data_IF_354119432711
#
_entry.id   IF_354119432711
#
_cell.length_a   1.000
_cell.length_b   1.000
_cell.length_c   1.000
_cell.angle_alpha   90.00
_cell.angle_beta   90.00
_cell.angle_gamma   90.00
#
_symmetry.space_group_name_H-M   'P 1'
#
loop_
_entity.id
_entity.type
_entity.pdbx_description
1 polymer ?
#
# COMPACT_ATOMS: atom_id res chain seq x y z
N UNK A 1 -0.21 16.56 -6.95
CA UNK A 1 1.49 16.33 -6.10
C UNK A 1 2.22 17.86 -6.73
N UNK A 2 2.51 18.32 -8.04
CA UNK A 2 3.32 19.34 -8.26
C UNK A 2 2.31 20.95 -8.01
N UNK A 3 0.46 20.53 -8.00
CA UNK A 3 -0.24 21.94 -7.55
C UNK A 3 0.04 22.23 -5.77
N UNK A 4 0.14 21.32 -5.44
CA UNK A 4 0.12 22.07 -3.53
C UNK A 4 1.42 22.74 -3.39
N UNK A 5 2.96 22.45 -4.04
CA UNK A 5 3.44 23.64 -4.01
C UNK A 5 3.75 25.00 -4.65
N UNK A 6 3.70 24.60 -5.77
CA UNK A 6 2.73 25.86 -6.21
C UNK A 6 1.74 26.96 -5.67
N UNK A 7 1.16 26.18 -5.43
CA UNK A 7 -0.03 26.88 -4.66
C UNK A 7 0.36 27.26 -3.30
N UNK A 8 1.40 26.95 -2.53
CA UNK A 8 2.50 27.32 -1.83
C UNK A 8 3.25 28.54 -1.99
N UNK A 9 3.34 28.65 -2.95
CA UNK A 9 4.41 29.85 -3.33
C UNK A 9 3.90 30.44 -4.10
N UNK A 10 2.81 30.74 -4.71
CA UNK A 10 1.88 31.58 -5.64
C UNK A 10 0.62 32.53 -4.65
N UNK A 11 0.57 32.03 -3.63
CA UNK A 11 -1.04 32.66 -2.69
C UNK A 11 -0.07 33.19 -1.36
N UNK A 12 -0.11 34.47 -1.24
CA UNK A 12 0.31 35.23 -0.21
C UNK A 12 -0.84 34.90 0.88
N UNK A 13 -1.49 34.56 1.00
CA UNK A 13 -2.54 34.21 1.82
C UNK A 13 -2.71 33.11 2.08
N UNK A 14 -2.25 31.71 1.73
CA UNK A 14 -1.74 30.40 2.17
C UNK A 14 -0.80 30.40 3.35
N UNK A 15 0.14 31.30 3.68
CA UNK A 15 1.28 31.41 4.51
C UNK A 15 0.56 31.23 6.09
N UNK A 16 -0.68 32.32 6.57
CA UNK A 16 -0.86 32.95 7.99
C UNK A 16 -2.01 31.44 7.90
N UNK A 17 -2.49 30.89 6.61
CA UNK A 17 -3.61 30.02 7.48
C UNK A 17 -3.12 28.78 7.58
N UNK A 18 -1.39 28.47 7.53
CA UNK A 18 -1.33 27.37 7.81
C UNK A 18 -0.72 27.09 9.16
N UNK A 19 -0.13 28.77 9.66
CA UNK A 19 0.13 28.25 11.15
C UNK A 19 -1.20 28.34 12.40
N UNK A 20 -2.25 28.54 11.84
CA UNK A 20 -3.01 28.45 12.90
C UNK A 20 -4.35 27.21 13.20
N UNK A 21 -4.28 26.43 12.22
CA UNK A 21 -4.63 24.95 12.41
C UNK A 21 -4.03 23.52 12.00
N UNK A 22 -4.57 22.89 13.36
CA UNK A 22 -3.49 21.60 13.38
C UNK A 22 -3.58 20.63 12.79
N UNK A 23 -4.43 20.57 11.52
CA UNK A 23 -4.01 20.01 10.15
C UNK A 23 -3.33 20.17 9.20
N UNK A 24 -1.96 21.18 9.73
CA UNK A 24 -0.81 21.73 8.84
C UNK A 24 0.81 21.02 9.75
N UNK A 25 -0.09 20.65 11.00
CA UNK A 25 1.35 19.82 11.40
C UNK A 25 1.59 18.59 10.27
N UNK A 26 0.34 18.04 9.67
CA UNK A 26 0.45 16.69 8.72
C UNK A 26 0.56 17.06 7.61
N UNK A 27 0.86 19.14 7.05
CA UNK A 27 1.41 19.30 5.51
C UNK A 27 2.73 19.60 6.28
N UNK A 28 3.53 19.89 7.27
CA UNK A 28 4.91 19.64 7.12
C UNK A 28 6.17 18.54 7.32
N UNK A 29 4.86 17.52 7.89
CA UNK A 29 5.74 16.18 7.93
C UNK A 29 5.55 15.86 5.79
N UNK A 30 4.65 16.14 5.38
CA UNK A 30 4.37 16.04 3.93
C UNK A 30 5.21 16.71 2.88
N UNK A 31 5.64 17.97 3.50
CA UNK A 31 6.60 18.57 2.96
C UNK A 31 8.20 18.25 3.22
N UNK A 32 8.64 17.54 3.95
CA UNK A 32 9.67 17.19 4.70
C UNK A 32 10.18 16.02 4.08
N UNK A 33 8.92 15.32 3.90
CA UNK A 33 9.32 13.88 3.11
C UNK A 33 9.29 14.35 1.34
N UNK A 34 8.40 15.60 0.74
CA UNK A 34 8.84 15.48 -0.71
C UNK A 34 10.09 16.37 -0.24
N UNK A 35 10.62 17.53 0.17
CA UNK A 35 11.25 18.26 0.28
C UNK A 35 13.20 16.70 0.36
N UNK A 36 12.59 15.78 1.13
CA UNK A 36 13.53 14.23 1.44
C UNK A 36 13.29 13.69 -0.19
N UNK A 37 12.61 13.27 -0.89
CA UNK A 37 12.28 12.74 -1.79
C UNK A 37 12.53 13.42 -3.57
N UNK A 38 12.45 14.51 -3.11
CA UNK A 38 12.86 15.69 -4.60
C UNK A 38 14.31 16.13 -4.27
N UNK A 39 14.68 16.83 -3.25
CA UNK A 39 16.39 17.22 -3.14
C UNK A 39 16.77 16.35 -2.25
N UNK A 40 17.14 15.83 -1.35
CA UNK A 40 17.68 15.05 -0.68
C UNK A 40 17.97 13.39 -1.30
N UNK A 41 17.44 12.79 -1.41
CA UNK A 41 17.40 11.60 -2.57
C UNK A 41 16.66 12.06 -3.99
N UNK A 42 17.37 13.13 -4.96
CA UNK A 42 17.33 13.00 -5.82
C UNK A 42 17.75 12.50 -6.82
N UNK A 43 17.27 11.47 -7.83
CA UNK A 43 17.93 10.53 -8.53
C UNK A 43 18.64 11.37 -10.32
N UNK A 44 19.96 11.26 -10.63
CA UNK A 44 20.08 12.05 -11.72
C UNK A 44 20.88 11.27 -12.85
N UNK A 45 21.26 9.75 -12.23
CA UNK A 45 21.41 9.06 -12.96
C UNK A 45 21.00 7.17 -12.36
N UNK A 46 21.32 6.15 -12.63
CA UNK A 46 20.82 5.00 -12.38
C UNK A 46 21.81 4.45 -11.07
N UNK A 47 22.61 5.02 -10.76
CA UNK A 47 23.26 4.69 -9.67
C UNK A 47 23.28 5.17 -8.68
N UNK A 48 22.16 6.18 -8.67
CA UNK A 48 21.59 7.36 -7.66
C UNK A 48 20.34 6.33 -7.66
N UNK A 49 19.84 5.93 -8.51
CA UNK A 49 18.13 4.80 -8.35
C UNK A 49 18.50 4.04 -7.46
N UNK A 50 19.78 2.81 -7.65
CA UNK A 50 20.37 2.29 -6.99
C UNK A 50 20.65 2.22 -5.22
N UNK A 51 20.98 3.13 -4.89
CA UNK A 51 21.94 3.53 -3.96
C UNK A 51 20.54 3.81 -3.15
N UNK A 52 19.35 4.40 -3.44
CA UNK A 52 17.68 4.84 -3.53
C UNK A 52 16.97 3.49 -2.88
N UNK A 53 17.67 2.53 -3.60
CA UNK A 53 16.51 1.56 -3.93
C UNK A 53 17.54 1.04 -2.04
N UNK A 54 18.57 0.67 -2.16
CA UNK A 54 19.71 0.08 -1.04
C UNK A 54 19.18 0.58 0.71
N UNK A 55 19.44 2.02 -0.08
CA UNK A 55 18.79 2.61 1.05
C UNK A 55 16.94 2.05 1.95
N UNK A 56 16.47 2.10 0.85
CA UNK A 56 15.18 1.94 1.28
C UNK A 56 15.33 0.00 2.27
N UNK A 57 15.77 -1.05 1.27
CA UNK A 57 15.57 -1.82 1.99
C UNK A 57 16.27 -2.12 3.34
N UNK A 58 17.66 -1.09 3.51
CA UNK A 58 18.07 -0.77 5.16
C UNK A 58 17.08 -0.34 5.99
N UNK A 59 16.41 0.10 6.03
CA UNK A 59 15.54 1.39 6.63
C UNK A 59 14.20 0.02 6.46
N UNK A 60 13.72 -0.35 5.64
CA UNK A 60 12.18 -1.10 5.94
C UNK A 60 12.56 -2.35 6.86
N UNK A 61 13.86 -3.26 6.30
CA UNK A 61 13.58 -4.50 6.68
C UNK A 61 14.42 -4.85 7.58
N UNK A 62 15.92 -3.80 8.26
CA UNK A 62 16.56 -3.99 9.46
C UNK A 62 16.34 -2.59 10.30
N UNK A 63 16.64 -1.80 9.72
CA UNK A 63 16.72 -0.46 10.33
C UNK A 63 14.92 0.00 11.19
N UNK A 64 13.76 -0.02 10.70
CA UNK A 64 12.54 0.05 11.54
C UNK A 64 12.31 -1.66 12.03
N UNK A 65 13.07 -2.66 11.81
CA UNK A 65 12.99 -4.19 12.67
C UNK A 65 13.68 -4.04 13.70
N UNK A 66 15.32 -3.44 13.87
CA UNK A 66 15.61 -3.12 15.09
C UNK A 66 14.79 -2.25 16.14
N UNK A 67 14.54 -1.04 15.45
CA UNK A 67 13.51 -0.49 16.54
C UNK A 67 12.54 -0.86 16.90
N UNK A 68 11.57 -1.94 16.24
CA UNK A 68 10.71 -2.62 16.90
C UNK A 68 11.37 -3.55 17.98
N UNK A 69 12.18 -4.08 17.59
CA UNK A 69 12.78 -4.76 18.85
C UNK A 69 13.32 -4.15 20.37
N UNK A 70 13.90 -2.95 19.88
CA UNK A 70 14.09 -2.03 21.17
C UNK A 70 13.18 -1.77 21.97
N UNK A 71 12.14 -1.04 20.98
CA UNK A 71 11.20 -1.27 22.30
C UNK A 71 10.33 -2.43 22.67
N UNK A 72 10.17 -2.96 22.05
CA UNK A 72 9.41 -4.81 22.74
C UNK A 72 10.58 -5.65 22.40
N UNK A 73 11.67 -6.04 23.04
CA UNK A 73 12.94 -6.82 23.10
C UNK A 73 12.26 -8.42 23.24
N UNK A 74 12.89 -9.39 22.66
CA UNK A 74 12.37 -11.12 22.18
C UNK A 74 11.79 -11.41 23.45
N UNK A 75 11.84 -10.75 24.83
CA UNK A 75 12.04 -11.65 26.01
C UNK A 75 11.01 -10.48 26.96
N UNK A 76 10.45 -9.39 26.07
CA UNK A 76 9.28 -8.41 26.66
C UNK A 76 7.97 -8.76 27.35
N UNK A 77 7.47 -9.02 28.26
CA UNK A 77 6.10 -9.13 28.93
C UNK A 77 5.25 -8.24 28.83
N UNK A 78 4.19 -8.57 28.96
CA UNK A 78 3.13 -7.83 28.98
C UNK A 78 3.13 -7.34 30.50
N UNK A 79 2.07 -6.59 30.93
CA UNK A 79 1.67 -5.77 32.49
C UNK A 79 1.02 -7.43 33.04
N UNK A 80 0.83 -8.12 32.17
CA UNK A 80 -0.26 -9.27 32.95
C UNK A 80 1.02 -10.64 32.68
N UNK A 81 2.24 -10.53 32.49
CA UNK A 81 3.67 -11.28 33.01
C UNK A 81 3.48 -12.55 31.82
N UNK A 82 2.55 -12.00 30.41
CA UNK A 82 2.27 -12.84 28.98
C UNK A 82 3.73 -12.33 28.26
N UNK A 83 4.28 -13.26 27.57
CA UNK A 83 5.06 -13.03 26.57
C UNK A 83 4.49 -12.08 25.34
N UNK A 84 4.95 -11.05 25.30
CA UNK A 84 4.77 -9.74 23.89
C UNK A 84 4.41 -10.71 22.61
N UNK A 85 5.54 -11.66 22.05
CA UNK A 85 4.92 -12.04 21.05
C UNK A 85 4.98 -13.76 21.09
N UNK A 86 3.66 -13.40 21.32
CA UNK A 86 2.73 -15.08 21.34
C UNK A 86 1.48 -15.29 20.36
N UNK A 87 1.13 -16.11 20.13
CA UNK A 87 -0.29 -16.53 19.15
C UNK A 87 0.11 -15.43 17.79
N UNK A 88 -0.46 -14.53 17.28
CA UNK A 88 -0.43 -13.79 16.26
C UNK A 88 0.62 -13.12 16.05
N UNK A 89 1.42 -12.76 16.92
CA UNK A 89 2.49 -11.83 17.46
C UNK A 89 3.56 -12.83 17.08
N UNK A 90 4.43 -12.61 15.79
CA UNK A 90 5.48 -12.84 15.76
C UNK A 90 6.84 -12.01 15.97
N UNK A 91 7.65 -12.39 16.41
CA UNK A 91 9.00 -11.80 16.86
C UNK A 91 9.90 -11.63 15.35
N UNK A 92 9.61 -10.22 15.18
CA UNK A 92 10.49 -10.50 13.98
C UNK A 92 11.97 -10.31 14.30
N UNK A 93 12.61 -11.01 13.06
CA UNK A 93 14.75 -10.66 13.24
C UNK A 93 14.57 -9.19 11.56
N UNK A 94 15.98 -8.77 11.82
CA UNK A 94 16.48 -7.89 11.18
C UNK A 94 16.98 -8.72 10.04
N UNK A 95 16.70 -8.01 8.86
CA UNK A 95 17.86 -8.56 7.69
C UNK A 95 18.85 -8.11 7.12
N UNK A 96 20.09 -9.02 7.05
CA UNK A 96 21.37 -7.99 6.54
C UNK A 96 21.35 -7.94 5.03
N UNK A 97 21.61 -7.27 4.51
CA UNK A 97 21.85 -7.26 3.02
C UNK A 97 22.59 -8.18 2.90
N UNK A 98 22.41 -8.94 1.22
CA UNK A 98 23.17 -9.64 0.79
C UNK A 98 23.13 -9.97 -0.38
N UNK A 99 24.22 -9.16 -1.69
CA UNK A 99 24.19 -9.49 -3.08
C UNK A 99 24.15 -10.52 -3.79
N UNK A 100 24.53 -11.87 -2.92
CA UNK A 100 24.40 -12.82 -3.85
C UNK A 100 22.80 -13.28 -3.52
N UNK A 101 22.25 -13.04 -2.38
CA UNK A 101 20.41 -13.72 -1.90
C UNK A 101 19.72 -13.00 -3.45
N UNK A 102 19.45 -13.98 -4.10
CA UNK A 102 18.17 -13.36 -5.41
C UNK A 102 17.03 -12.74 -4.82
N UNK A 103 16.36 -12.90 -3.52
CA UNK A 103 15.51 -12.08 -3.41
C UNK A 103 15.35 -10.37 -3.13
N UNK A 104 17.32 -10.41 -1.73
CA UNK A 104 17.56 -9.29 -2.42
C UNK A 104 17.66 -8.41 -3.26
N UNK A 105 18.52 -9.10 -4.37
CA UNK A 105 18.60 -8.44 -5.52
C UNK A 105 17.81 -8.31 -6.34
N UNK A 106 16.51 -9.31 -6.44
CA UNK A 106 14.91 -9.05 -6.82
C UNK A 106 14.54 -7.62 -6.52
N UNK A 107 14.43 -7.08 -5.09
CA UNK A 107 14.05 -6.20 -4.54
C UNK A 107 15.04 -4.94 -5.14
N UNK A 108 15.93 -4.99 -5.20
CA UNK A 108 17.03 -3.64 -5.77
C UNK A 108 16.74 -3.56 -6.99
N UNK A 109 16.55 -4.58 -8.18
CA UNK A 109 16.20 -4.16 -9.45
C UNK A 109 14.49 -3.71 -9.37
N UNK A 110 13.76 -4.26 -8.85
CA UNK A 110 12.43 -3.51 -9.05
C UNK A 110 12.58 -2.29 -8.27
N UNK A 111 12.49 -1.80 -7.36
CA UNK A 111 12.99 -0.17 -6.71
C UNK A 111 13.85 0.66 -7.50
N UNK A 112 14.63 0.15 -7.95
CA UNK A 112 15.51 1.25 -9.20
C UNK A 112 15.04 1.50 -9.82
N UNK A 113 14.64 0.82 -11.17
CA UNK A 113 13.88 0.63 -12.18
C UNK A 113 12.18 1.14 -11.70
N UNK A 114 11.47 1.28 -10.73
CA UNK A 114 10.64 2.60 -10.56
C UNK A 114 11.36 3.57 -10.15
N UNK A 115 12.04 3.52 -9.43
CA UNK A 115 12.67 4.82 -9.22
C UNK A 115 13.21 5.76 -10.44
N UNK A 116 13.80 4.94 -11.24
CA UNK A 116 14.12 5.66 -12.62
C UNK A 116 13.03 5.74 -13.63
N UNK A 117 11.92 4.70 -13.53
CA UNK A 117 10.34 5.55 -13.96
C UNK A 117 9.80 7.08 -12.87
N UNK A 118 10.03 7.07 -12.35
CA UNK A 118 9.79 8.36 -11.70
C UNK A 118 10.46 9.55 -12.22
N UNK A 119 11.84 9.19 -12.55
CA UNK A 119 12.62 10.32 -12.92
C UNK A 119 12.93 10.61 -14.23
N UNK A 120 12.50 9.50 -15.36
CA UNK A 120 12.49 9.56 -16.47
C UNK A 120 13.73 9.03 -16.60
N UNK A 121 14.70 8.63 -15.64
CA UNK A 121 15.67 7.76 -16.20
C UNK A 121 15.48 6.34 -16.92
N UNK A 122 16.34 5.77 -17.89
CA UNK A 122 16.41 4.83 -18.25
C UNK A 122 16.71 3.25 -17.60
N UNK A 123 15.55 2.52 -18.05
CA UNK A 123 15.94 1.01 -17.09
C UNK A 123 17.37 0.89 -17.07
N UNK A 124 17.59 -0.22 -16.18
CA UNK A 124 18.82 -1.75 -16.50
C UNK A 124 17.59 -2.79 -15.94
N UNK A 125 17.91 -4.04 -16.63
CA UNK A 125 17.20 -4.62 -15.81
C UNK A 125 18.45 -6.35 -15.92
N UNK A 126 19.22 -6.04 -16.21
CA UNK A 126 20.26 -7.54 -15.98
C UNK A 126 20.92 -6.79 -14.44
N UNK A 127 20.67 -8.25 -14.08
CA UNK A 127 20.87 -8.23 -12.04
C UNK A 127 22.49 -7.91 -12.49
N UNK A 128 23.29 -8.68 -13.08
CA UNK A 128 24.75 -8.89 -12.64
C UNK A 128 25.41 -7.27 -12.91
N UNK A 129 24.64 -6.01 -14.00
CA UNK A 129 25.51 -5.11 -13.75
C UNK A 129 24.87 -4.34 -12.71
N UNK A 130 23.79 -4.65 -12.30
CA UNK A 130 22.87 -3.97 -10.95
C UNK A 130 23.75 -4.15 -9.55
N UNK A 131 24.07 -5.54 -9.60
CA UNK A 131 25.07 -5.63 -8.47
C UNK A 131 26.40 -5.35 -8.27
N UNK A 132 27.00 -5.15 -9.79
CA UNK A 132 27.91 -4.51 -9.96
C UNK A 132 27.92 -2.90 -9.97
N UNK A 133 26.97 -2.57 -9.79
CA UNK A 133 26.63 -1.10 -9.44
C UNK A 133 26.26 -0.79 -8.63
N UNK A 134 25.44 -1.88 -7.30
CA UNK A 134 25.20 -1.87 -5.94
C UNK A 134 27.21 -1.66 -5.38
N UNK A 135 28.19 -2.69 -5.61
CA UNK A 135 29.35 -2.60 -5.29
C UNK A 135 29.98 -1.53 -5.19
N UNK A 136 29.48 -0.45 -6.61
CA UNK A 136 30.43 0.56 -6.50
C UNK A 136 29.78 1.69 -5.49
N UNK A 137 28.38 1.74 -5.13
CA UNK A 137 27.81 2.54 -4.68
C UNK A 137 27.61 1.85 -3.12
N UNK A 138 27.84 0.93 -2.84
CA UNK A 138 28.29 0.88 -0.81
C UNK A 138 29.51 1.35 -1.12
N UNK A 139 30.44 1.15 -2.08
CA UNK A 139 31.81 1.90 -1.77
C UNK A 139 31.87 3.52 -1.43
N UNK A 140 30.76 4.31 -2.21
CA UNK A 140 31.21 5.49 -2.53
C UNK A 140 30.10 6.27 -1.48
N UNK A 141 29.23 5.31 -1.07
CA UNK A 141 28.04 6.47 -0.47
C UNK A 141 28.07 5.82 0.78
N UNK A 142 28.02 6.85 1.84
CA UNK A 142 27.71 6.21 3.46
C UNK A 142 26.12 6.33 3.33
N UNK A 143 25.81 4.94 3.63
CA UNK A 143 24.13 5.16 3.84
C UNK A 143 24.19 5.49 5.00
N UNK A 144 23.16 6.57 4.88
CA UNK A 144 23.09 7.01 6.55
C UNK A 144 22.84 6.19 7.38
N UNK A 145 22.96 5.70 8.35
CA UNK A 145 22.99 4.82 9.41
C UNK A 145 21.59 5.10 10.19
N UNK A 146 20.91 4.23 10.11
CA UNK A 146 19.31 4.54 10.92
C UNK A 146 19.62 4.84 12.13
N UNK A 147 19.23 6.07 12.56
CA UNK A 147 19.34 6.59 14.15
C UNK A 147 18.04 6.29 14.32
N UNK A 148 17.66 5.30 15.21
CA UNK A 148 16.30 5.01 16.09
C UNK A 148 16.59 6.52 16.94
N UNK A 149 15.38 7.09 17.23
CA UNK A 149 15.33 7.96 18.43
C UNK A 149 15.96 7.49 19.90
N UNK A 150 16.09 8.07 20.89
CA UNK A 150 16.61 7.71 22.19
C UNK A 150 15.82 7.11 23.02
N UNK A 151 13.94 7.32 23.04
CA UNK A 151 13.50 6.98 23.61
C UNK A 151 12.31 6.35 22.96
N UNK A 152 12.42 4.77 23.25
CA UNK A 152 11.42 3.74 22.38
C UNK A 152 10.26 4.36 23.48
N UNK A 153 9.05 5.02 23.52
CA UNK A 153 8.05 5.18 23.82
C UNK A 153 6.81 4.56 23.70
N UNK A 154 6.61 2.48 24.51
CA UNK A 154 5.80 2.11 24.20
C UNK A 154 4.27 2.87 23.81
N UNK A 155 4.12 3.88 24.15
CA UNK A 155 2.36 4.72 24.50
C UNK A 155 2.43 5.69 23.29
N UNK A 156 3.44 5.64 22.22
CA UNK A 156 3.81 6.31 21.36
C UNK A 156 2.92 5.23 20.08
N UNK A 157 1.72 5.15 19.60
CA UNK A 157 1.38 4.54 18.65
C UNK A 157 1.77 4.87 17.42
N UNK A 158 2.01 3.30 16.81
CA UNK A 158 2.51 3.03 15.69
C UNK A 158 1.54 3.23 14.58
N UNK A 159 1.18 4.76 14.51
CA UNK A 159 0.34 5.37 13.47
C UNK A 159 1.71 5.88 12.45
N UNK A 160 1.24 5.41 11.02
CA UNK A 160 2.20 5.26 9.84
C UNK A 160 3.22 6.66 10.83
N UNK A 161 4.58 6.38 10.18
CA UNK A 161 5.58 7.12 10.02
C UNK A 161 5.52 9.15 10.25
N UNK A 162 6.14 9.00 12.22
CA UNK A 162 7.06 10.11 11.54
C UNK A 162 7.49 10.23 13.46
N UNK A 163 8.53 10.32 13.19
CA UNK A 163 9.41 10.06 14.76
C UNK A 163 9.53 11.60 14.27
N UNK A 164 8.26 12.55 15.33
CA UNK A 164 8.49 13.83 15.36
C UNK A 164 8.69 14.43 16.99
N UNK A 165 9.41 14.15 18.04
CA UNK A 165 9.18 14.92 19.17
C UNK A 165 8.78 16.35 18.81
N UNK A 166 7.20 16.56 19.59
CA UNK A 166 6.45 17.88 19.42
C UNK A 166 7.20 18.52 20.04
N UNK A 167 8.64 19.23 19.57
CA UNK A 167 9.11 20.91 19.70
C UNK A 167 9.25 21.06 18.43
N UNK A 168 9.22 22.42 18.42
CA UNK A 168 9.17 23.77 17.72
C UNK A 168 8.94 23.93 16.09
N UNK A 169 7.88 23.25 15.76
CA UNK A 169 7.20 22.95 14.07
C UNK A 169 7.65 24.35 13.24
N UNK A 170 7.43 24.82 14.44
CA UNK A 170 7.54 26.70 13.08
C UNK A 170 8.90 27.14 12.30
N UNK A 171 9.84 26.44 12.64
CA UNK A 171 11.72 27.11 12.72
C UNK A 171 11.92 25.94 11.44
N UNK A 172 11.18 24.79 11.83
CA UNK A 172 11.15 23.45 11.00
C UNK A 172 10.80 23.85 9.44
N UNK A 173 9.57 23.89 9.28
CA UNK A 173 8.36 24.34 8.41
C UNK A 173 9.66 25.50 7.94
N UNK A 174 9.70 26.60 8.40
CA UNK A 174 10.62 27.88 7.73
C UNK A 174 11.74 27.11 6.93
N UNK A 175 12.80 26.20 7.68
CA UNK A 175 13.68 25.69 6.85
C UNK A 175 13.26 24.97 5.55
N UNK A 176 12.25 24.30 5.74
CA UNK A 176 11.76 23.38 4.40
C UNK A 176 11.44 23.95 3.59
N UNK A 177 10.79 25.14 3.84
CA UNK A 177 10.17 26.28 2.55
C UNK A 177 11.28 27.21 1.88
N UNK A 178 12.43 27.46 3.20
CA UNK A 178 12.73 27.72 2.26
C UNK A 178 14.28 27.23 1.59
N UNK A 179 14.77 25.45 1.65
CA UNK A 179 14.83 24.84 0.91
C UNK A 179 14.17 24.20 -0.50
N UNK A 180 12.98 24.38 0.10
CA UNK A 180 12.25 24.47 -1.43
C UNK A 180 11.98 25.97 -2.06
N UNK A 181 12.54 26.81 -2.09
CA UNK A 181 12.04 28.21 -2.37
C UNK A 181 12.88 28.31 -3.39
N UNK A 182 13.96 27.52 -4.29
CA UNK A 182 15.10 27.77 -5.12
C UNK A 182 13.67 26.66 -6.48
N UNK A 183 12.44 27.61 -6.99
CA UNK A 183 11.91 26.67 -7.65
C UNK A 183 12.51 26.40 -8.86
N UNK A 184 13.27 27.41 -9.11
CA UNK A 184 13.94 27.70 -10.53
C UNK A 184 14.84 26.41 -10.88
N UNK A 185 15.48 25.66 -9.79
CA UNK A 185 16.31 24.53 -10.13
C UNK A 185 15.31 23.33 -10.09
N UNK A 186 13.89 23.74 -10.36
CA UNK A 186 12.97 22.27 -10.00
C UNK A 186 11.92 22.41 -11.53
N UNK A 187 12.23 23.17 -11.92
CA UNK A 187 11.48 23.27 -13.22
C UNK A 187 11.39 23.06 -14.49
N UNK A 188 12.90 22.55 -14.54
CA UNK A 188 13.09 21.04 -15.47
C UNK A 188 12.94 19.88 -14.94
N UNK A 189 12.62 19.45 -13.77
CA UNK A 189 12.49 18.13 -13.35
C UNK A 189 11.34 17.73 -14.10
N UNK A 190 11.07 16.58 -14.15
CA UNK A 190 10.02 15.81 -14.79
C UNK A 190 9.77 14.43 -13.73
N UNK A 191 8.88 14.45 -12.84
CA UNK A 191 8.35 13.64 -11.82
C UNK A 191 6.98 12.81 -12.30
N UNK A 192 7.22 11.42 -12.83
CA UNK A 192 6.01 10.78 -13.15
C UNK A 192 5.58 9.78 -12.10
N UNK A 193 4.46 10.12 -11.26
CA UNK A 193 3.93 9.51 -10.49
C UNK A 193 3.75 7.86 -10.90
N UNK A 194 3.94 7.24 -10.01
CA UNK A 194 3.77 5.42 -10.67
C UNK A 194 2.16 5.12 -10.25
N UNK A 195 1.45 5.19 -10.93
CA UNK A 195 -0.03 4.16 -11.13
C UNK A 195 0.35 2.85 -11.06
N UNK A 196 -0.59 2.35 -10.05
CA UNK A 196 -0.53 0.56 -9.81
C UNK A 196 -1.12 -0.05 -11.18
N UNK A 197 -0.12 -1.07 -11.90
CA UNK A 197 -0.49 -1.99 -12.95
C UNK A 197 -0.13 -2.81 -12.98
N UNK A 198 -1.27 -4.44 -12.61
CA UNK A 198 -1.31 -5.21 -12.59
C UNK A 198 -0.72 -6.11 -14.09
N UNK A 199 -0.41 -5.74 -15.20
CA UNK A 199 -0.10 -6.26 -16.12
C UNK A 199 1.43 -5.43 -16.67
N UNK A 200 1.66 -4.99 -15.49
CA UNK A 200 3.20 -4.72 -15.71
C UNK A 200 3.73 -5.08 -14.70
N UNK A 201 5.02 -6.18 -15.16
CA UNK A 201 5.70 -6.75 -14.47
C UNK A 201 6.67 -6.30 -13.17
N UNK A 202 7.24 -5.00 -13.30
CA UNK A 202 7.84 -4.07 -12.86
C UNK A 202 6.91 -4.37 -11.41
N UNK A 203 5.81 -3.72 -11.67
CA UNK A 203 5.01 -3.29 -10.66
C UNK A 203 4.97 -4.73 -9.70
N UNK A 204 4.53 -6.25 -10.13
CA UNK A 204 4.18 -6.84 -9.52
C UNK A 204 5.54 -7.47 -8.84
N UNK A 205 6.69 -7.21 -9.50
CA UNK A 205 7.90 -7.86 -8.81
C UNK A 205 8.28 -7.51 -8.01
N UNK A 206 8.09 -5.67 -7.66
CA UNK A 206 8.49 -4.66 -6.46
C UNK A 206 7.45 -5.42 -4.97
N UNK A 207 6.64 -5.72 -5.60
CA UNK A 207 5.36 -6.34 -4.39
C UNK A 207 5.30 -7.77 -4.14
N UNK A 208 6.33 -8.31 -4.71
CA UNK A 208 6.52 -9.72 -4.53
C UNK A 208 8.39 -9.93 -4.06
N UNK A 209 8.79 -8.82 -3.94
CA UNK A 209 10.17 -8.99 -3.94
C UNK A 209 9.66 -8.25 -2.34
N UNK A 210 9.36 -6.84 -2.08
CA UNK A 210 8.91 -6.32 -0.85
C UNK A 210 8.30 -6.86 0.43
N UNK A 211 7.10 -8.22 -0.54
CA UNK A 211 6.33 -8.61 0.85
C UNK A 211 6.82 -10.02 0.99
N UNK A 212 7.63 -10.68 0.35
CA UNK A 212 8.48 -11.90 0.80
C UNK A 212 9.68 -11.36 1.75
N UNK A 213 10.04 -10.16 1.01
CA UNK A 213 11.81 -9.68 2.94
C UNK A 213 10.60 -9.15 3.53
N UNK A 214 9.57 -9.01 3.35
CA UNK A 214 8.58 -8.50 4.95
C UNK A 214 8.23 -9.92 5.73
N UNK A 215 7.86 -11.09 4.64
CA UNK A 215 7.48 -12.64 5.17
C UNK A 215 8.80 -13.17 6.04
N UNK A 216 10.06 -12.65 5.33
CA UNK A 216 11.32 -13.08 5.85
C UNK A 216 11.74 -12.82 7.18
N UNK A 217 11.31 -11.08 7.47
CA UNK A 217 11.32 -10.74 8.94
C UNK A 217 10.42 -11.21 9.81
N UNK A 218 9.63 -11.89 9.23
CA UNK A 218 8.27 -12.42 10.39
C UNK A 218 8.64 -14.04 10.23
N UNK A 219 9.28 -14.66 9.83
CA UNK A 219 9.74 -16.15 9.53
C UNK A 219 8.17 -16.53 9.04
N UNK A 220 7.42 -16.13 7.91
CA UNK A 220 5.98 -16.18 7.14
C UNK A 220 6.74 -16.77 5.72
N UNK A 221 6.21 -18.21 5.46
CA UNK A 221 6.64 -18.87 4.09
C UNK A 221 6.41 -17.42 2.46
N UNK A 222 7.46 -16.96 2.10
CA UNK A 222 7.50 -16.65 1.07
C UNK A 222 6.47 -17.19 -0.03
N UNK A 223 5.35 -16.31 -0.51
CA UNK A 223 4.65 -16.17 -1.68
C UNK A 223 5.56 -16.07 -3.23
N UNK A 224 5.15 -17.34 -4.11
CA UNK A 224 5.54 -16.90 -5.58
C UNK A 224 4.94 -15.61 -6.24
N UNK A 225 5.44 -15.22 -7.36
CA UNK A 225 4.86 -14.43 -8.13
C UNK A 225 3.17 -14.45 -8.50
N UNK A 226 2.70 -15.84 -8.62
CA UNK A 226 1.88 -16.04 -9.25
C UNK A 226 0.71 -16.11 -8.12
N UNK A 227 0.50 -16.44 -6.92
CA UNK A 227 -0.01 -16.69 -5.97
C UNK A 227 0.10 -15.06 -5.37
N UNK A 228 1.06 -13.92 -5.66
CA UNK A 228 1.00 -12.63 -5.10
C UNK A 228 0.48 -12.13 -5.75
N UNK A 229 0.19 -12.31 -7.14
CA UNK A 229 -0.80 -11.42 -7.98
C UNK A 229 -2.08 -11.74 -7.91
N UNK A 230 -2.37 -13.15 -7.69
CA UNK A 230 -3.63 -13.26 -7.08
C UNK A 230 -4.73 -12.10 -6.05
N UNK A 231 -3.61 -12.32 -4.82
CA UNK A 231 -4.05 -11.45 -4.18
C UNK A 231 -3.82 -9.64 -4.01
N UNK A 232 -2.89 -9.39 -5.16
CA UNK A 232 -2.85 -8.01 -5.57
C UNK A 232 -4.05 -7.44 -6.13
N UNK A 233 -4.26 -8.34 -7.15
CA UNK A 233 -5.39 -8.09 -8.06
C UNK A 233 -7.11 -8.19 -7.42
N UNK A 234 -6.95 -8.98 -6.44
CA UNK A 234 -8.29 -8.84 -5.57
C UNK A 234 -9.47 -9.97 -6.47
N UNK A 235 -8.49 -10.55 -7.39
CA UNK A 235 -9.18 -11.87 -8.36
C UNK A 235 -10.23 -12.57 -7.66
N UNK A 236 -11.51 -12.08 -7.86
CA UNK A 236 -12.39 -13.10 -7.47
C UNK A 236 -12.34 -14.04 -8.96
N UNK A 237 -12.09 -15.57 -8.61
CA UNK A 237 -11.88 -16.89 -8.67
C UNK A 237 -13.06 -17.28 -9.75
N UNK A 238 -13.30 -17.10 -11.03
CA UNK A 238 -13.84 -17.19 -12.20
C UNK A 238 -14.24 -18.60 -13.03
N UNK A 239 -15.23 -19.05 -13.28
CA UNK A 239 -15.12 -20.38 -14.44
C UNK A 239 -16.16 -20.38 -15.26
N UNK A 240 -15.74 -20.82 -16.76
CA UNK A 240 -16.92 -20.58 -17.59
C UNK A 240 -17.91 -21.78 -17.44
N UNK A 241 -17.67 -22.69 -16.64
CA UNK A 241 -18.59 -23.60 -16.24
C UNK A 241 -19.67 -23.56 -15.15
N UNK A 242 -19.09 -22.52 -13.89
CA UNK A 242 -20.36 -21.90 -13.34
C UNK A 242 -21.25 -20.59 -13.67
N UNK A 243 -20.35 -19.82 -14.91
CA UNK A 243 -20.95 -19.19 -15.34
C UNK A 243 -22.08 -19.54 -16.55
N UNK A 244 -21.72 -20.98 -17.35
CA UNK A 244 -22.69 -21.77 -18.08
C UNK A 244 -24.15 -21.60 -17.36
N UNK A 245 -23.25 -22.84 -16.26
CA UNK A 245 -24.76 -23.01 -15.22
C UNK A 245 -25.41 -22.54 -14.68
N UNK A 246 -25.03 -20.98 -14.38
CA UNK A 246 -25.72 -20.02 -13.56
C UNK A 246 -26.50 -19.40 -14.91
N UNK A 247 -26.18 -19.00 -15.95
CA UNK A 247 -27.21 -18.42 -17.00
C UNK A 247 -28.03 -19.34 -17.20
N UNK A 248 -27.80 -21.15 -18.06
CA UNK A 248 -28.99 -21.74 -18.05
C UNK A 248 -30.09 -22.07 -16.93
N UNK A 249 -29.76 -21.78 -15.58
CA UNK A 249 -30.75 -21.89 -14.52
C UNK A 249 -31.25 -20.53 -14.32
N UNK A 250 -31.04 -19.09 -14.79
CA UNK A 250 -31.26 -17.87 -15.01
C UNK A 250 -32.57 -17.74 -16.25
N UNK A 251 -32.02 -18.54 -16.92
CA UNK A 251 -32.91 -18.63 -18.75
C UNK A 251 -34.26 -19.53 -18.02
N UNK A 252 -34.02 -20.67 -16.97
CA UNK A 252 -35.63 -21.20 -16.56
C UNK A 252 -36.19 -20.79 -16.31
N UNK A 253 -35.79 -19.43 -15.25
CA UNK A 253 -36.50 -18.67 -14.62
C UNK A 253 -37.43 -17.86 -15.28
N UNK A 254 -36.36 -17.34 -16.19
CA UNK A 254 -36.94 -16.15 -17.49
C UNK A 254 -38.24 -16.86 -17.81
N UNK A 255 -38.06 -18.42 -18.44
CA UNK A 255 -39.22 -19.35 -18.87
C UNK A 255 -39.98 -18.96 -17.86
N UNK A 256 -40.54 -18.88 -16.85
CA UNK A 256 -41.53 -18.91 -16.00
C UNK A 256 -41.85 -17.36 -15.99
N UNK A 257 -40.98 -16.65 -16.20
CA UNK A 257 -41.57 -15.13 -16.12
C UNK A 257 -42.31 -15.24 -17.61
N UNK A 258 -41.56 -15.57 -18.82
CA UNK A 258 -42.22 -15.34 -19.93
C UNK A 258 -43.71 -16.40 -20.06
N UNK A 259 -44.00 -16.91 -19.35
CA UNK A 259 -45.51 -18.12 -19.29
C UNK A 259 -46.58 -16.88 -18.49
N UNK A 260 -46.01 -15.93 -18.01
CA UNK A 260 -47.06 -15.34 -17.04
C UNK A 260 -47.22 -15.97 -15.72
N UNK A 261 -46.71 -16.61 -14.63
CA UNK A 261 -46.60 -17.63 -13.63
C UNK A 261 -46.60 -16.63 -12.94
N UNK A 262 -47.43 -16.43 -11.99
CA UNK A 262 -47.52 -15.37 -11.02
C UNK A 262 -47.14 -15.75 -9.16
N UNK A 263 -46.96 -17.42 -9.36
CA UNK A 263 -47.03 -17.85 -7.81
C UNK A 263 -45.59 -18.18 -7.79
N UNK A 264 -45.27 -17.47 -6.34
CA UNK A 264 -44.06 -17.44 -5.84
C UNK A 264 -43.56 -19.28 -5.49
N UNK A 265 -44.41 -20.04 -5.20
CA UNK A 265 -43.88 -21.47 -5.03
C UNK A 265 -43.15 -21.99 -6.83
N UNK A 266 -43.53 -21.18 -7.64
CA UNK A 266 -42.90 -21.80 -9.29
C UNK A 266 -41.60 -21.27 -9.06
N UNK A 267 -41.33 -20.44 -8.45
CA UNK A 267 -39.71 -19.55 -9.17
C UNK A 267 -38.81 -20.19 -7.76
N UNK A 268 -37.20 -20.06 -8.12
CA UNK A 268 -36.39 -21.12 -7.06
C UNK A 268 -35.42 -19.42 -7.20
N UNK A 269 -34.70 -19.56 -6.23
CA UNK A 269 -33.18 -18.83 -5.80
C UNK A 269 -32.41 -20.52 -5.85
N UNK A 270 -31.31 -19.81 -6.54
CA UNK A 270 -30.19 -21.32 -6.66
C UNK A 270 -28.67 -21.40 -6.46
N UNK A 271 -28.47 -21.62 -5.50
CA UNK A 271 -27.39 -21.80 -4.90
C UNK A 271 -26.39 -23.26 -5.19
N UNK A 272 -25.46 -22.60 -5.99
CA UNK A 272 -24.37 -23.90 -6.13
C UNK A 272 -23.24 -23.96 -6.34
N UNK A 273 -22.37 -24.68 -5.52
CA UNK A 273 -20.74 -25.19 -5.65
C UNK A 273 -20.62 -26.27 -6.05
N UNK A 274 -20.28 -26.35 -7.62
CA UNK A 274 -19.64 -27.22 -8.29
C UNK A 274 -18.30 -27.80 -7.62
N UNK A 275 -17.56 -27.36 -7.01
CA UNK A 275 -16.69 -27.97 -5.94
C UNK A 275 -17.13 -29.56 -5.08
N UNK A 276 -17.87 -29.24 -4.75
CA UNK A 276 -18.44 -30.31 -4.05
C UNK A 276 -19.75 -30.91 -4.73
N UNK A 277 -20.36 -30.52 -5.88
CA UNK A 277 -21.77 -30.99 -6.26
C UNK A 277 -22.52 -30.64 -5.62
N UNK A 278 -22.52 -29.54 -5.21
CA UNK A 278 -24.16 -29.33 -4.74
C UNK A 278 -24.62 -28.19 -5.03
N UNK A 279 -26.04 -28.67 -5.10
CA UNK A 279 -26.95 -27.69 -5.33
C UNK A 279 -27.96 -27.54 -4.86
N UNK A 280 -28.52 -26.65 -4.42
CA UNK A 280 -29.83 -26.17 -3.41
C UNK A 280 -30.62 -25.27 -3.54
N UNK A 281 -32.14 -25.04 -4.15
CA UNK A 281 -32.65 -24.64 -4.41
C UNK A 281 -33.90 -23.97 -2.96
N UNK A 282 -34.43 -22.94 -2.97
CA UNK A 282 -35.26 -21.85 -2.55
C UNK A 282 -36.08 -21.35 -2.76
N UNK A 283 -37.40 -21.41 -2.31
CA UNK A 283 -38.51 -20.21 -2.72
C UNK A 283 -37.77 -19.12 -2.66
N UNK A 284 -38.09 -17.83 -3.33
CA UNK A 284 -37.85 -16.54 -3.17
C UNK A 284 -39.11 -15.97 -1.90
N UNK A 285 -38.38 -14.81 -1.21
CA UNK A 285 -39.03 -14.47 0.28
C UNK A 285 -40.52 -13.64 -0.51
N UNK A 286 -41.34 -13.74 0.12
CA UNK A 286 -42.62 -13.03 -0.37
C UNK A 286 -41.89 -11.34 0.04
N UNK A 287 -42.84 -10.62 -0.95
CA UNK A 287 -42.83 -9.14 -0.66
C UNK A 287 -43.14 -8.94 0.94
N UNK A 288 -42.58 -7.83 1.62
CA UNK A 288 -43.01 -7.00 3.03
C UNK A 288 -44.62 -6.50 2.87
N UNK A 289 -45.19 -7.10 3.27
CA UNK A 289 -47.38 -6.49 3.51
C UNK A 289 -46.79 -5.39 4.54
N UNK A 290 -47.21 -4.42 3.86
CA UNK A 290 -48.19 -3.08 4.58
C UNK A 290 -49.38 -2.86 4.74
N UNK A 291 -49.98 -3.20 5.99
CA UNK A 291 -50.99 -2.94 6.03
C UNK A 291 -51.69 -1.24 5.93
N UNK A 292 -52.26 -0.49 5.34
CA UNK A 292 -52.72 0.50 4.80
C UNK A 292 -54.36 0.91 6.37
N UNK A 293 -53.91 2.09 6.65
CA UNK A 293 -54.71 2.00 7.45
C UNK A 293 -56.75 2.73 6.85
N UNK A 294 -57.70 2.01 7.24
CA UNK A 294 -58.73 2.03 6.81
C UNK A 294 -59.27 3.28 6.50
N UNK A 295 -58.83 4.37 6.57
CA UNK A 295 -59.39 6.00 6.06
C UNK A 295 -58.26 6.17 5.01
N UNK A 296 -57.83 5.80 4.51
CA UNK A 296 -57.16 5.60 3.05
C UNK A 296 -57.43 4.97 1.99
N UNK A 297 -58.99 5.43 2.05
CA UNK A 297 -59.87 4.51 0.95
C UNK A 297 -60.21 5.55 -0.36
N UNK A 298 -59.78 4.79 -1.33
CA UNK A 298 -59.38 5.68 -2.35
C UNK A 298 -60.49 5.46 -3.71
N UNK A 299 -61.84 5.22 -3.30
CA UNK A 299 -63.01 5.00 -3.80
C UNK A 299 -63.54 6.24 -3.98
N UNK A 300 -63.01 7.41 -3.81
CA UNK A 300 -63.56 8.87 -4.17
C UNK A 300 -62.99 9.73 -4.94
N UNK A 301 -62.05 9.36 -5.47
CA UNK A 301 -61.29 10.02 -6.87
C UNK A 301 -61.68 9.39 -8.03
N UNK A 302 -62.97 9.99 -8.20
CA UNK A 302 -63.19 10.13 -10.07
C UNK A 302 -64.70 11.11 -10.07
#
# INVERSE_FOLDING_TARGET
MYLSAYIWHSDPKFRPNVLEKPELIEKVVKLEEMKKMILDYRATDFDDCVAFAHMCFEEQYKGKIEQLLRIFPKNYETKSGMPFWSGLKRCPHPIEFDPENALHIDYIVSAANLRATMFGIPHITDRKVIAEMLSRVLNKVEVPAFHPPPNPDPSVSFHHGSFAVIQNDSARLDQVIQALADWDKLKDMHLTAIEFNKDNDLHVDFIVAASNLRATNYNIVPSDKGRSKLIVDEIIPASSTTTSLVAGLACLELLKLAQNHEKLELFRNSFVNLALPFFSFSEPIPPAEKTMASWLDFSTVY
#
